data_IF_408848745167
#
_entry.id   IF_408848745167
#
_cell.length_a   1.000
_cell.length_b   1.000
_cell.length_c   1.000
_cell.angle_alpha   90.00
_cell.angle_beta   90.00
_cell.angle_gamma   90.00
#
_symmetry.space_group_name_H-M   'P 1'
#
loop_
_entity.id
_entity.type
_entity.pdbx_description
1 polymer ?
#
# COMPACT_ATOMS: atom_id res chain seq x y z
N UNK A 1 7.42 18.23 -15.21
CA UNK A 1 6.11 17.90 -14.46
C UNK A 1 4.83 17.60 -15.50
N UNK A 2 4.51 16.10 -15.50
CA UNK A 2 3.55 15.51 -15.88
C UNK A 2 1.99 16.92 -16.23
N UNK A 3 1.60 16.37 -17.38
CA UNK A 3 0.17 17.31 -18.40
C UNK A 3 -0.61 16.86 -16.96
N UNK A 4 -1.19 17.75 -17.11
CA UNK A 4 -3.09 17.81 -15.84
C UNK A 4 -3.59 16.61 -16.19
N UNK A 5 -3.44 16.20 -17.82
CA UNK A 5 -4.24 15.31 -18.41
C UNK A 5 -4.16 13.82 -17.70
N UNK A 6 -2.72 13.39 -17.92
CA UNK A 6 -2.36 12.32 -16.75
C UNK A 6 -2.54 11.98 -15.95
N UNK A 7 -2.77 13.12 -14.91
CA UNK A 7 -3.42 12.76 -13.55
C UNK A 7 -5.02 12.49 -13.71
N UNK A 8 -5.60 13.60 -14.76
CA UNK A 8 -6.84 13.03 -14.49
C UNK A 8 -7.48 11.44 -15.41
N UNK A 9 -6.73 11.13 -15.94
CA UNK A 9 -6.92 9.76 -16.99
C UNK A 9 -6.50 9.08 -15.65
N UNK A 10 -5.23 8.88 -14.48
CA UNK A 10 -5.16 7.99 -13.22
C UNK A 10 -6.37 8.13 -12.85
N UNK A 11 -6.37 9.41 -11.91
CA UNK A 11 -7.61 8.91 -11.07
C UNK A 11 -9.02 8.52 -12.18
N UNK A 12 -9.31 8.56 -12.95
CA UNK A 12 -10.41 8.13 -14.04
C UNK A 12 -10.21 6.49 -13.97
N UNK A 13 -9.14 6.04 -13.84
CA UNK A 13 -8.97 4.72 -13.91
C UNK A 13 -8.82 4.11 -12.50
N UNK A 14 -8.37 4.56 -11.31
CA UNK A 14 -8.62 4.69 -10.15
C UNK A 14 -9.52 4.71 -9.54
N UNK A 15 -10.63 5.28 -9.99
CA UNK A 15 -11.94 5.97 -9.80
C UNK A 15 -11.47 6.66 -8.08
N UNK A 16 -10.50 7.53 -8.05
CA UNK A 16 -10.53 8.40 -7.38
C UNK A 16 -10.23 9.91 -7.68
N UNK A 17 -10.42 11.12 -6.93
CA UNK A 17 -10.23 12.00 -6.80
C UNK A 17 -8.82 12.60 -7.64
N UNK A 18 -9.04 13.41 -8.72
CA UNK A 18 -7.74 14.18 -9.25
C UNK A 18 -6.36 14.76 -8.39
N UNK A 19 -7.19 14.83 -6.92
CA UNK A 19 -6.35 15.65 -6.22
C UNK A 19 -5.52 14.54 -5.18
N UNK A 20 -6.15 13.73 -4.79
CA UNK A 20 -5.42 12.19 -4.27
C UNK A 20 -4.50 11.78 -5.08
N UNK A 21 -4.34 11.68 -6.42
CA UNK A 21 -3.75 11.15 -7.55
C UNK A 21 -2.54 12.13 -7.72
N UNK A 22 -2.55 13.53 -7.88
CA UNK A 22 -1.64 14.59 -7.49
C UNK A 22 -1.00 14.39 -6.30
N UNK A 23 -1.28 14.29 -5.27
CA UNK A 23 -0.48 13.93 -3.83
C UNK A 23 -0.11 12.74 -4.14
N UNK A 24 -0.30 11.90 -4.67
CA UNK A 24 0.97 10.90 -5.08
C UNK A 24 1.98 10.80 -5.69
N UNK A 25 1.50 11.46 -6.61
CA UNK A 25 2.47 12.16 -7.69
C UNK A 25 3.71 12.79 -6.59
N UNK A 26 3.18 14.11 -6.28
CA UNK A 26 4.12 15.10 -5.50
C UNK A 26 4.87 14.16 -4.22
N UNK A 27 4.14 13.51 -3.88
CA UNK A 27 4.88 12.51 -2.60
C UNK A 27 6.12 11.84 -3.26
N UNK A 28 5.89 10.82 -4.49
CA UNK A 28 6.89 10.08 -5.24
C UNK A 28 8.16 11.46 -5.36
N UNK A 29 7.70 12.66 -5.86
CA UNK A 29 9.20 13.29 -6.02
C UNK A 29 9.90 14.00 -4.86
N UNK A 30 8.90 14.33 -3.68
CA UNK A 30 9.51 14.77 -2.50
C UNK A 30 10.50 13.58 -1.78
N UNK A 31 9.91 11.96 -2.47
CA UNK A 31 10.79 11.16 -1.68
C UNK A 31 12.30 11.01 -2.35
N UNK A 32 12.12 11.64 -3.86
CA UNK A 32 13.17 11.48 -4.58
C UNK A 32 14.05 13.11 -4.17
N UNK A 33 13.60 14.12 -3.87
CA UNK A 33 14.29 14.69 -2.88
C UNK A 33 14.83 14.40 -1.90
N UNK A 34 14.23 13.70 -0.98
CA UNK A 34 14.74 13.44 0.35
C UNK A 34 16.05 12.44 0.21
N UNK A 35 15.58 11.47 -0.37
CA UNK A 35 16.72 10.40 -0.57
C UNK A 35 17.74 10.69 -1.18
N UNK A 36 17.85 11.56 -2.21
CA UNK A 36 18.97 12.34 -3.01
C UNK A 36 19.97 13.54 -2.10
N UNK A 37 19.10 13.94 -1.04
CA UNK A 37 19.87 14.96 -0.19
C UNK A 37 21.28 14.49 0.64
N UNK A 38 21.96 14.77 0.60
CA UNK A 38 23.09 14.26 1.41
C UNK A 38 23.41 13.86 2.69
N UNK A 39 21.92 15.26 3.65
CA UNK A 39 22.10 14.85 4.89
C UNK A 39 21.39 14.04 5.58
N UNK A 40 20.12 13.79 4.42
CA UNK A 40 18.92 13.31 4.78
C UNK A 40 19.13 11.56 4.13
N UNK A 41 19.76 11.33 3.20
CA UNK A 41 19.57 9.75 2.49
C UNK A 41 20.12 8.53 2.76
N UNK A 42 20.71 8.93 4.43
CA UNK A 42 21.31 8.04 4.89
C UNK A 42 20.36 7.78 6.48
N UNK A 43 19.90 9.45 6.82
CA UNK A 43 19.58 9.56 8.53
C UNK A 43 17.99 9.36 8.34
N UNK A 44 17.17 9.69 7.27
CA UNK A 44 15.84 9.24 7.55
C UNK A 44 15.21 8.00 6.98
N UNK A 45 14.25 7.17 7.69
CA UNK A 45 14.09 6.10 7.35
C UNK A 45 12.90 5.67 7.02
N UNK A 46 11.87 5.69 6.08
CA UNK A 46 10.95 6.09 5.24
C UNK A 46 9.89 5.21 6.58
N UNK A 47 8.61 5.41 6.80
CA UNK A 47 7.91 4.38 6.95
C UNK A 47 6.65 4.51 7.31
N UNK A 48 5.84 3.90 7.72
CA UNK A 48 3.90 4.39 7.79
C UNK A 48 3.31 3.87 6.61
N UNK A 49 1.88 4.69 6.36
CA UNK A 49 1.26 4.05 5.17
C UNK A 49 1.55 4.30 3.82
N UNK A 50 2.20 5.26 3.54
CA UNK A 50 2.73 6.00 2.97
C UNK A 50 3.77 4.98 2.25
N UNK A 51 4.78 4.49 3.07
CA UNK A 51 5.64 3.24 2.84
C UNK A 51 5.00 2.19 2.14
N UNK A 52 4.31 1.75 2.81
CA UNK A 52 3.58 0.17 2.77
C UNK A 52 2.73 0.79 0.99
N UNK A 53 2.31 1.55 0.64
CA UNK A 53 1.72 1.68 -0.70
C UNK A 53 3.32 2.39 -1.94
N UNK A 54 4.18 3.04 -1.50
CA UNK A 54 5.37 3.52 -2.44
C UNK A 54 6.18 1.97 -2.42
N UNK A 55 6.72 1.31 -1.21
CA UNK A 55 7.97 1.06 -1.22
C UNK A 55 7.59 -0.81 -2.04
N UNK A 56 6.22 -0.97 -0.94
CA UNK A 56 5.80 -2.72 -0.93
C UNK A 56 4.33 -2.80 -2.14
N UNK A 57 3.62 -2.23 -1.70
CA UNK A 57 1.95 -2.38 -2.28
C UNK A 57 1.53 -1.36 -3.80
N UNK A 58 1.84 -1.69 -4.68
CA UNK A 58 1.32 -1.38 -5.87
C UNK A 58 0.07 -0.96 -6.18
N UNK A 59 -1.10 -1.55 -5.65
CA UNK A 59 -2.67 -1.46 -5.80
C UNK A 59 -3.10 -1.57 -3.78
N UNK A 60 -2.27 -0.69 -3.42
CA UNK A 60 -2.66 -0.41 -1.78
C UNK A 60 -3.92 1.38 -1.74
N UNK A 61 -4.34 1.17 -0.84
CA UNK A 61 -4.78 2.76 -0.19
C UNK A 61 -3.99 3.41 -0.39
N UNK A 62 -4.59 4.54 -0.83
CA UNK A 62 -3.63 5.76 -1.37
C UNK A 62 -3.51 6.62 0.99
N UNK A 63 -2.37 6.92 0.42
CA UNK A 63 -1.53 7.52 1.38
C UNK A 63 -1.03 9.05 1.23
N UNK A 64 -1.44 10.10 2.58
CA UNK A 64 -1.17 11.52 2.08
C UNK A 64 -0.08 12.07 2.86
N UNK A 65 0.57 11.00 3.83
CA UNK A 65 1.67 11.80 4.83
C UNK A 65 2.89 11.11 4.96
N UNK A 66 3.94 11.90 4.86
CA UNK A 66 4.79 11.19 4.95
C UNK A 66 5.61 11.18 6.28
N UNK A 67 5.73 9.84 6.59
CA UNK A 67 6.67 9.43 8.12
C UNK A 67 7.80 9.12 8.21
N UNK A 68 8.89 9.64 8.55
CA UNK A 68 10.06 9.15 9.12
C UNK A 68 10.68 8.96 10.33
N UNK A 69 11.38 7.81 10.43
CA UNK A 69 12.54 7.58 11.93
C UNK A 69 13.94 8.27 11.34
N UNK A 70 13.96 9.30 11.80
CA UNK A 70 15.38 9.92 12.06
C UNK A 70 16.69 9.37 12.82
N UNK A 71 17.82 8.71 12.34
CA UNK A 71 18.67 8.12 13.47
C UNK A 71 19.63 9.67 13.85
N UNK A 72 19.52 10.30 13.79
CA UNK A 72 19.99 11.75 14.23
C UNK A 72 18.94 12.80 14.77
N UNK A 73 18.66 12.96 16.00
CA UNK A 73 17.48 13.93 16.73
C UNK A 73 17.75 14.97 16.64
N UNK A 74 18.85 15.54 16.27
CA UNK A 74 19.79 16.86 15.93
C UNK A 74 19.08 17.54 14.51
N UNK A 75 18.64 16.91 13.86
CA UNK A 75 17.96 17.29 12.51
C UNK A 75 16.51 17.80 12.41
N UNK A 76 15.98 17.82 13.95
CA UNK A 76 14.32 17.61 14.20
C UNK A 76 14.48 18.91 14.68
N UNK A 77 15.02 20.12 13.81
CA UNK A 77 15.60 21.58 14.27
C UNK A 77 14.26 22.46 13.03
N UNK A 78 14.26 23.23 13.26
CA UNK A 78 13.14 24.36 12.43
C UNK A 78 14.24 24.97 11.47
N UNK A 79 15.39 25.73 11.70
CA UNK A 79 15.96 26.34 10.82
C UNK A 79 16.69 25.03 9.98
N UNK A 80 17.21 23.48 10.91
CA UNK A 80 17.17 22.70 10.07
C UNK A 80 16.46 22.73 8.54
N UNK A 81 15.37 21.99 8.58
CA UNK A 81 14.48 21.88 8.29
C UNK A 81 13.61 22.85 7.01
N UNK A 82 13.35 23.83 7.43
CA UNK A 82 13.44 25.22 6.52
C UNK A 82 14.05 25.25 5.19
N UNK A 83 15.96 24.85 5.54
CA UNK A 83 17.03 24.87 4.69
C UNK A 83 16.82 23.81 3.96
N UNK A 84 16.50 22.86 4.44
CA UNK A 84 16.62 21.43 3.46
C UNK A 84 15.52 21.71 2.31
N UNK A 85 14.48 21.97 3.42
CA UNK A 85 13.22 21.32 2.17
C UNK A 85 13.21 22.95 1.15
N UNK A 86 13.95 24.25 1.39
CA UNK A 86 14.18 25.16 0.40
C UNK A 86 14.71 24.86 -1.18
N UNK A 87 16.21 23.76 -0.14
CA UNK A 87 16.61 22.94 -1.33
C UNK A 87 16.55 21.82 -1.95
N UNK A 88 15.81 20.89 -1.05
CA UNK A 88 14.70 19.90 -2.03
C UNK A 88 13.43 20.76 -2.84
N UNK A 89 13.04 22.03 -2.54
CA UNK A 89 12.06 22.63 -3.07
C UNK A 89 12.65 23.07 -4.58
N UNK A 90 13.86 23.76 -4.20
CA UNK A 90 14.42 24.05 -5.43
C UNK A 90 14.77 23.02 -6.98
N UNK A 91 15.24 21.89 -6.16
CA UNK A 91 15.84 20.50 -7.34
C UNK A 91 14.80 20.26 -7.78
N UNK A 92 13.64 19.96 -6.99
CA UNK A 92 12.07 19.49 -7.44
C UNK A 92 11.46 20.18 -8.72
N UNK A 93 11.62 21.61 -8.51
CA UNK A 93 11.20 22.73 -9.79
C UNK A 93 11.83 22.88 -10.55
N UNK A 94 13.42 22.62 -10.75
CA UNK A 94 14.38 22.61 -11.71
C UNK A 94 14.12 21.04 -12.40
N UNK A 95 13.44 19.81 -12.10
CA UNK A 95 13.79 18.84 -12.15
C UNK A 95 12.08 18.11 -13.01
N UNK A 96 10.54 18.90 -12.42
CA UNK A 96 9.65 18.98 -12.93
C UNK A 96 8.96 19.94 -13.16
N UNK A 97 9.12 20.75 -12.59
CA UNK A 97 8.14 22.15 -12.56
C UNK A 97 7.30 22.94 -11.43
N UNK A 98 7.27 21.46 -10.48
CA UNK A 98 6.50 21.32 -9.61
C UNK A 98 7.13 22.72 -8.23
N UNK A 99 6.32 23.61 -8.21
CA UNK A 99 6.71 24.33 -6.82
C UNK A 99 6.59 24.35 -5.78
N UNK A 100 7.40 24.20 -4.82
CA UNK A 100 7.10 23.87 -3.38
C UNK A 100 7.71 25.39 -2.67
N UNK A 101 6.67 26.22 -2.62
CA UNK A 101 7.22 27.77 -1.83
C UNK A 101 7.80 27.87 -0.75
N UNK A 102 9.30 27.90 -0.57
CA UNK A 102 9.98 27.90 0.99
C UNK A 102 8.80 28.60 2.06
N UNK A 103 8.56 29.86 1.48
CA UNK A 103 7.87 30.72 2.65
C UNK A 103 6.67 30.42 3.07
N UNK A 104 5.78 29.26 2.69
CA UNK A 104 4.93 28.51 2.78
C UNK A 104 4.31 26.96 3.75
N UNK A 105 6.14 26.74 3.97
CA UNK A 105 6.40 25.64 4.83
C UNK A 105 6.27 25.78 6.15
N UNK A 106 5.66 24.81 6.80
CA UNK A 106 5.18 25.20 8.48
C UNK A 106 5.95 23.80 8.60
N UNK A 107 6.90 23.78 10.08
CA UNK A 107 7.32 22.85 10.85
C UNK A 107 7.22 23.07 12.22
N UNK A 108 6.36 22.19 13.07
CA UNK A 108 6.20 22.90 13.84
C UNK A 108 7.04 21.67 15.08
N UNK A 109 7.72 22.59 16.21
CA UNK A 109 8.67 21.04 16.84
C UNK A 109 7.51 20.91 17.93
N UNK A 110 7.72 19.83 18.26
CA UNK A 110 6.43 19.51 19.81
C UNK A 110 7.13 17.99 20.74
N UNK A 111 6.72 18.19 21.48
CA UNK A 111 7.27 17.19 22.43
C UNK A 111 6.26 15.95 22.66
N UNK A 112 6.75 14.56 22.30
CA UNK A 112 5.56 13.53 22.59
C UNK A 112 5.37 13.76 24.12
N UNK A 113 4.73 12.57 24.05
CA UNK A 113 4.15 12.05 25.79
C UNK A 113 5.37 11.37 26.69
N UNK A 114 6.60 10.83 25.99
CA UNK A 114 7.48 10.96 26.50
C UNK A 114 8.62 11.52 26.66
N UNK A 115 8.30 12.95 26.16
CA UNK A 115 9.25 14.37 26.38
C UNK A 115 10.56 13.99 25.35
N UNK A 116 10.22 13.82 24.54
CA UNK A 116 10.92 13.80 23.03
C UNK A 116 10.96 14.32 21.64
N UNK A 117 11.70 14.83 21.54
CA UNK A 117 11.18 16.10 19.95
C UNK A 117 10.83 15.18 18.78
N UNK A 118 10.22 15.68 18.76
CA UNK A 118 8.93 15.24 16.86
C UNK A 118 8.88 16.90 16.39
N UNK A 119 8.79 16.40 15.15
CA UNK A 119 8.02 17.35 14.23
C UNK A 119 6.70 17.27 13.17
N UNK A 120 5.91 17.93 13.27
CA UNK A 120 4.93 17.99 12.54
C UNK A 120 5.12 18.72 11.66
N UNK A 121 5.34 18.40 10.21
CA UNK A 121 5.58 19.53 9.23
C UNK A 121 4.35 19.56 8.04
N UNK A 122 4.30 20.78 7.31
CA UNK A 122 3.03 20.85 6.33
C UNK A 122 4.23 21.77 5.18
N UNK A 123 4.37 20.75 4.34
CA UNK A 123 4.94 21.29 3.19
C UNK A 123 3.98 21.23 1.74
N UNK A 124 3.90 22.91 1.32
CA UNK A 124 2.63 23.52 0.63
C UNK A 124 3.66 23.16 -1.13
N UNK A 125 2.29 22.61 -1.97
CA UNK A 125 2.87 22.65 -3.42
C UNK A 125 2.11 23.22 -4.30
N UNK A 126 2.42 22.92 -5.45
CA UNK A 126 1.66 23.73 -6.92
C UNK A 126 2.14 22.67 -7.84
N UNK A 127 1.28 21.47 -8.28
CA UNK A 127 1.22 20.58 -9.04
C UNK A 127 0.41 20.95 -10.48
N UNK A 128 0.22 19.77 -10.72
CA UNK A 128 -0.52 19.94 -12.42
C UNK A 128 -2.00 20.45 -12.28
N UNK A 129 -2.58 19.85 -11.21
CA UNK A 129 -4.02 20.12 -11.05
C UNK A 129 -4.61 20.94 -10.06
N UNK A 130 -3.45 21.64 -9.09
CA UNK A 130 -3.56 22.70 -8.03
C UNK A 130 -4.04 23.59 -8.36
N UNK A 131 -5.05 24.45 -7.91
CA UNK A 131 -5.67 25.95 -8.26
C UNK A 131 -4.89 26.83 -7.33
N UNK A 132 -5.29 28.22 -8.06
CA UNK A 132 -4.69 29.13 -7.32
C UNK A 132 -5.02 29.95 -6.00
N UNK A 133 -6.16 29.02 -5.48
CA UNK A 133 -6.93 29.35 -4.47
C UNK A 133 -7.26 28.10 -3.57
N UNK A 134 -5.56 28.57 -2.71
CA UNK A 134 -4.86 27.18 -1.20
C UNK A 134 -4.55 26.39 -2.11
N UNK A 135 -3.07 26.39 -1.52
CA UNK A 135 -2.33 25.53 -2.04
C UNK A 135 -2.73 23.73 -0.99
N UNK A 136 -2.81 22.71 -1.71
CA UNK A 136 -2.83 21.40 -1.12
C UNK A 136 -1.37 21.41 0.08
N UNK A 137 -1.34 20.55 0.50
CA UNK A 137 -0.44 20.33 1.58
C UNK A 137 0.05 18.76 1.66
N UNK A 138 1.40 18.43 2.33
CA UNK A 138 1.85 17.36 2.46
C UNK A 138 2.16 17.23 3.90
N UNK A 139 1.69 16.43 4.55
CA UNK A 139 2.16 16.25 6.10
C UNK A 139 3.49 15.27 5.99
N UNK A 140 3.83 16.18 7.05
CA UNK A 140 5.27 15.43 7.20
C UNK A 140 5.68 15.24 8.81
N UNK A 141 5.50 13.82 9.01
CA UNK A 141 5.67 13.44 10.57
C UNK A 141 6.88 12.93 10.73
N UNK A 142 7.89 13.29 11.84
CA UNK A 142 9.37 13.33 11.87
C UNK A 142 9.57 12.78 13.62
N UNK A 143 10.13 11.70 14.06
CA UNK A 143 10.60 11.18 15.34
C UNK A 143 11.84 10.78 14.88
N UNK A 144 12.55 10.88 16.13
CA UNK A 144 13.65 9.59 16.10
C UNK A 144 13.42 8.97 17.65
N UNK A 145 11.86 9.48 17.90
CA UNK A 145 11.82 8.44 19.27
C UNK A 145 10.48 7.22 18.76
N UNK A 146 11.75 6.29 18.27
CA UNK A 146 11.09 5.13 17.67
C UNK A 146 12.40 3.34 17.84
N UNK A 147 12.07 2.58 18.13
CA UNK A 147 12.99 1.04 18.04
C UNK A 147 12.77 0.44 16.47
N UNK A 148 14.30 0.95 16.63
CA UNK A 148 14.13 0.28 14.96
C UNK A 148 15.14 -1.51 15.54
N UNK A 149 13.98 -2.59 14.74
CA UNK A 149 14.97 -4.00 15.42
C UNK A 149 15.07 -4.27 14.06
N UNK A 150 15.37 -3.76 12.96
CA UNK A 150 15.67 -4.50 11.74
C UNK A 150 16.36 -3.66 10.95
N UNK A 151 17.48 -4.47 10.77
CA UNK A 151 18.07 -3.23 9.40
C UNK A 151 17.00 -2.91 8.54
N UNK A 152 17.38 -1.01 8.32
CA UNK A 152 16.84 -0.38 7.04
C UNK A 152 17.14 -0.72 6.19
N UNK A 153 16.14 -0.91 5.06
CA UNK A 153 16.49 -1.35 3.51
C UNK A 153 16.03 -0.32 2.53
N UNK A 154 16.89 -0.42 1.75
CA UNK A 154 16.79 0.32 0.43
C UNK A 154 16.12 -0.24 -0.52
N UNK A 155 14.40 0.39 -1.56
CA UNK A 155 13.73 0.05 -2.00
C UNK A 155 13.41 0.97 -2.98
N UNK A 156 13.02 0.81 -4.08
CA UNK A 156 12.64 1.31 -5.07
C UNK A 156 11.30 1.70 -5.08
N UNK A 157 10.77 3.03 -5.06
CA UNK A 157 9.22 3.45 -5.04
C UNK A 157 8.33 2.85 -6.36
N UNK A 158 7.11 2.57 -6.02
CA UNK A 158 6.52 2.96 -7.44
C UNK A 158 5.86 4.26 -7.34
N UNK A 159 6.44 4.46 -8.26
CA UNK A 159 6.09 6.07 -9.24
C UNK A 159 5.64 6.04 -10.40
N UNK A 160 4.43 5.19 -11.07
CA UNK A 160 3.79 4.80 -12.70
C UNK A 160 3.69 6.42 -13.10
N UNK A 161 4.50 7.66 -13.21
CA UNK A 161 4.04 8.44 -14.08
C UNK A 161 5.21 9.02 -15.04
N UNK A 162 5.06 9.27 -16.23
CA UNK A 162 5.50 9.37 -17.61
C UNK A 162 6.89 10.46 -17.19
N UNK A 163 7.19 11.33 -16.19
CA UNK A 163 8.55 11.73 -15.89
C UNK A 163 9.45 11.73 -14.95
N UNK A 164 8.99 9.90 -14.06
CA UNK A 164 10.05 8.99 -13.53
C UNK A 164 10.99 9.08 -13.99
N UNK A 165 12.31 9.41 -13.19
CA UNK A 165 13.85 9.15 -13.47
C UNK A 165 14.16 7.79 -13.94
N UNK A 166 14.97 7.53 -14.94
CA UNK A 166 14.65 6.24 -15.53
C UNK A 166 15.50 5.63 -15.11
N UNK A 167 16.56 6.24 -13.91
CA UNK A 167 17.50 5.07 -12.55
C UNK A 167 15.83 4.57 -11.48
N UNK A 168 14.93 4.83 -11.25
CA UNK A 168 14.11 5.04 -10.03
C UNK A 168 14.15 6.31 -9.27
N UNK A 169 13.16 5.56 -8.12
CA UNK A 169 13.47 6.23 -6.97
C UNK A 169 13.81 5.49 -6.07
N UNK A 170 14.85 5.29 -5.22
CA UNK A 170 15.41 4.48 -4.13
C UNK A 170 15.43 5.40 -2.73
N UNK A 171 14.23 4.68 -2.26
CA UNK A 171 14.19 5.27 -0.53
C UNK A 171 15.04 4.30 0.76
N UNK A 172 15.57 4.83 1.42
CA UNK A 172 16.12 3.95 3.05
C UNK A 172 14.48 3.86 3.28
N UNK A 173 13.99 2.64 4.08
CA UNK A 173 12.76 2.24 4.32
C UNK A 173 12.63 1.16 5.37
N UNK A 174 11.90 1.10 6.42
CA UNK A 174 11.60 0.07 7.23
C UNK A 174 11.73 -1.09 6.50
N UNK A 175 12.30 -2.16 7.02
CA UNK A 175 11.69 -3.60 6.51
C UNK A 175 10.61 -3.84 6.70
N UNK A 176 9.99 -4.88 5.49
CA UNK A 176 8.41 -5.28 5.21
C UNK A 176 8.07 -5.42 7.06
N UNK A 177 8.74 -6.49 7.11
CA UNK A 177 8.60 -7.23 8.60
C UNK A 177 8.35 -6.12 9.87
N UNK A 178 8.90 -5.11 10.11
CA UNK A 178 9.12 -3.86 10.96
C UNK A 178 8.00 -3.21 10.72
N UNK A 179 8.04 -2.73 9.26
CA UNK A 179 6.62 -2.00 8.70
C UNK A 179 5.30 -2.56 9.23
N UNK A 180 4.79 -4.41 9.06
CA UNK A 180 4.01 -4.52 9.66
C UNK A 180 3.91 -4.93 11.10
N UNK A 181 4.69 -4.95 11.67
CA UNK A 181 5.01 -5.30 12.93
C UNK A 181 4.72 -3.79 13.50
N UNK A 182 5.22 -2.45 13.40
CA UNK A 182 4.90 -1.53 13.34
C UNK A 182 2.98 -0.79 13.36
N UNK A 183 2.62 -1.30 12.34
CA UNK A 183 1.04 -1.31 11.90
C UNK A 183 0.26 -2.36 13.17
N UNK A 184 0.48 -3.43 13.20
CA UNK A 184 0.17 -4.36 13.96
C UNK A 184 0.25 -3.60 15.68
N UNK A 185 1.03 -3.21 16.48
CA UNK A 185 1.58 -2.69 17.45
C UNK A 185 0.69 -0.87 17.45
N UNK A 186 0.56 -0.37 16.37
CA UNK A 186 -0.44 0.86 16.41
C UNK A 186 -1.86 0.37 16.25
N UNK A 187 -2.26 -0.54 15.47
CA UNK A 187 -3.72 -0.95 15.96
C UNK A 187 -3.93 -1.16 17.55
N UNK A 188 -3.28 -1.61 18.16
CA UNK A 188 -3.44 -2.09 19.60
C UNK A 188 -3.39 -0.89 20.03
N UNK A 189 -2.39 -0.13 20.04
CA UNK A 189 -2.17 1.31 20.34
C UNK A 189 -3.59 1.88 21.00
N UNK A 190 -4.34 2.15 19.70
CA UNK A 190 -4.82 3.45 19.28
C UNK A 190 -6.44 2.75 18.43
N UNK A 191 -6.14 1.61 17.92
CA UNK A 191 -7.57 0.67 17.26
C UNK A 191 -7.81 2.16 16.25
N UNK A 192 -7.56 2.52 15.28
CA UNK A 192 -8.01 3.53 14.47
C UNK A 192 -8.18 2.60 12.94
N UNK A 193 -9.15 3.15 12.08
CA UNK A 193 -9.50 2.37 10.87
C UNK A 193 -8.67 2.02 10.02
N UNK A 194 -7.91 3.01 10.18
CA UNK A 194 -6.47 2.76 8.78
C UNK A 194 -5.58 1.86 9.37
N UNK A 195 -5.59 1.33 10.49
CA UNK A 195 -4.24 0.54 11.24
C UNK A 195 -4.79 -0.83 10.91
N UNK A 196 -6.04 -1.08 11.26
CA UNK A 196 -6.78 -2.38 11.22
C UNK A 196 -7.08 -2.95 9.68
N UNK A 197 -7.47 -1.89 8.81
CA UNK A 197 -7.16 -2.28 7.48
C UNK A 197 -6.01 -2.74 7.07
N UNK A 198 -4.41 -1.82 7.26
CA UNK A 198 -3.53 -2.08 6.93
C UNK A 198 -3.08 -3.55 7.59
N UNK A 199 -3.15 -3.71 8.58
CA UNK A 199 -2.94 -4.99 9.13
C UNK A 199 -3.69 -6.66 8.91
N UNK A 200 -5.18 -6.22 8.53
CA UNK A 200 -5.55 -7.35 7.76
C UNK A 200 -5.19 -7.84 6.35
N UNK A 201 -4.82 -6.75 5.35
CA UNK A 201 -4.60 -6.73 4.16
C UNK A 201 -2.88 -7.34 4.13
N UNK A 202 -2.02 -6.92 5.11
CA UNK A 202 -0.99 -7.61 5.13
C UNK A 202 -0.91 -8.69 5.94
N UNK A 203 -1.48 -9.05 6.35
CA UNK A 203 -1.80 -10.41 7.12
C UNK A 203 -2.56 -11.73 5.85
N UNK A 204 -3.81 -11.34 4.70
CA UNK A 204 -3.98 -11.43 3.32
C UNK A 204 -3.42 -11.35 2.33
N UNK A 205 -1.83 -11.05 2.44
CA UNK A 205 -0.81 -11.08 1.70
C UNK A 205 0.22 -12.47 1.83
N UNK A 206 -0.23 -13.62 1.79
CA UNK A 206 0.68 -14.72 1.81
C UNK A 206 1.60 -15.12 1.35
N UNK A 207 2.24 -14.54 0.59
CA UNK A 207 3.59 -14.44 -0.06
C UNK A 207 4.27 -13.39 0.59
N UNK A 208 3.64 -12.38 1.00
CA UNK A 208 4.65 -11.62 2.06
C UNK A 208 4.61 -11.94 3.79
N UNK A 209 3.56 -12.55 3.77
CA UNK A 209 3.38 -13.06 5.27
C UNK A 209 4.45 -13.33 6.05
N UNK A 210 5.02 -13.28 6.95
CA UNK A 210 5.97 -13.14 7.87
C UNK A 210 5.69 -14.70 8.73
N UNK A 211 6.92 -15.14 8.71
CA UNK A 211 6.61 -16.57 9.67
C UNK A 211 6.46 -15.94 11.32
N UNK A 212 5.52 -16.55 11.90
CA UNK A 212 4.65 -15.70 13.18
C UNK A 212 5.72 -15.80 14.39
N UNK A 213 6.91 -16.67 14.38
CA UNK A 213 7.64 -16.67 15.16
C UNK A 213 8.50 -15.32 15.38
N UNK A 214 9.41 -15.34 14.53
CA UNK A 214 9.78 -14.11 13.97
C UNK A 214 9.13 -13.00 13.66
N UNK A 215 7.82 -12.49 13.64
CA UNK A 215 7.64 -11.55 13.40
C UNK A 215 6.84 -10.75 14.93
N UNK A 216 6.33 -12.33 15.86
CA UNK A 216 6.25 -11.72 17.68
C UNK A 216 7.35 -11.42 17.82
N UNK A 217 8.95 -11.89 17.64
CA UNK A 217 10.22 -11.27 18.21
C UNK A 217 9.98 -9.75 17.52
N UNK A 218 9.96 -9.94 16.79
CA UNK A 218 9.71 -7.82 16.34
C UNK A 218 8.44 -6.79 16.90
N UNK A 219 7.03 -7.27 16.49
CA UNK A 219 6.22 -7.05 17.47
C UNK A 219 6.74 -6.96 18.86
N UNK A 220 6.95 -7.73 19.77
CA UNK A 220 7.32 -7.65 21.18
C UNK A 220 8.50 -6.38 21.52
N UNK A 221 9.15 -6.36 20.60
CA UNK A 221 10.75 -5.27 20.90
C UNK A 221 9.70 -3.88 20.55
N UNK A 222 9.13 -3.99 19.58
CA UNK A 222 8.34 -2.48 18.98
C UNK A 222 7.02 -1.96 20.34
N UNK A 223 6.64 -3.17 20.81
CA UNK A 223 5.63 -2.93 22.09
C UNK A 223 6.08 -2.81 23.72
N UNK A 224 7.17 -3.24 23.50
CA UNK A 224 7.97 -3.11 24.71
C UNK A 224 8.65 -2.08 24.71
N UNK A 225 9.41 -1.19 23.83
CA UNK A 225 9.81 0.48 23.79
C UNK A 225 8.36 0.94 23.71
N UNK A 226 7.10 0.61 23.81
CA UNK A 226 6.32 1.87 24.11
C UNK A 226 5.86 1.68 25.57
N UNK A 227 6.12 0.46 26.39
CA UNK A 227 5.42 0.38 27.22
C UNK A 227 4.46 -0.73 27.27
N UNK A 228 4.14 -1.52 26.17
CA UNK A 228 3.14 -2.30 26.32
C UNK A 228 3.29 -3.55 25.96
N UNK A 229 2.60 -4.52 26.65
CA UNK A 229 2.45 -6.08 26.33
C UNK A 229 2.17 -6.48 25.02
N UNK A 230 2.35 -7.52 24.21
CA UNK A 230 1.77 -7.89 22.80
C UNK A 230 0.15 -7.69 22.83
N UNK A 231 0.16 -7.47 22.13
CA UNK A 231 -1.29 -6.95 21.72
C UNK A 231 -2.12 -8.52 21.98
N UNK A 232 -3.54 -8.73 22.42
CA UNK A 232 -4.42 -9.70 22.00
C UNK A 232 -5.94 -9.32 21.79
N UNK A 233 -6.47 -9.88 21.22
CA UNK A 233 -7.92 -9.72 20.61
C UNK A 233 -8.83 -8.51 21.65
N UNK A 234 -8.59 -9.51 22.51
CA UNK A 234 -9.63 -8.47 23.92
C UNK A 234 -9.11 -6.81 24.54
N UNK A 235 -8.01 -6.66 23.49
CA UNK A 235 -7.38 -5.10 24.13
C UNK A 235 -7.90 -4.21 23.02
N UNK A 236 -8.49 -4.97 21.84
CA UNK A 236 -9.39 -4.11 20.76
C UNK A 236 -10.79 -4.34 20.61
N UNK A 237 -11.41 -5.07 21.69
CA UNK A 237 -12.75 -4.83 21.63
C UNK A 237 -13.38 -3.63 22.37
N UNK A 238 -12.91 -3.17 23.02
CA UNK A 238 -13.30 -1.74 24.03
C UNK A 238 -13.90 -0.53 22.56
N UNK A 239 -12.87 -0.60 21.96
CA UNK A 239 -12.66 0.23 20.97
C UNK A 239 -13.01 0.09 19.59
N UNK A 240 -14.32 -0.81 19.46
CA UNK A 240 -14.46 -1.75 18.29
C UNK A 240 -15.99 -0.45 17.77
N UNK A 241 -16.31 0.51 18.31
CA UNK A 241 -17.41 1.12 18.55
C UNK A 241 -16.76 2.93 17.25
N UNK A 242 -15.91 3.32 18.01
CA UNK A 242 -15.27 4.22 17.94
C UNK A 242 -14.75 4.01 16.38
N UNK A 243 -13.87 2.78 16.25
CA UNK A 243 -13.38 2.27 14.66
C UNK A 243 -15.04 2.39 13.63
N UNK A 244 -16.16 1.71 14.48
CA UNK A 244 -17.13 1.17 13.32
C UNK A 244 -17.46 2.88 12.96
N UNK A 245 -17.49 3.70 13.82
CA UNK A 245 -17.55 5.27 13.72
C UNK A 245 -17.15 6.18 12.58
N UNK A 246 -15.25 5.80 12.61
CA UNK A 246 -14.34 6.32 11.84
C UNK A 246 -13.96 5.56 10.38
N UNK A 247 -14.69 4.56 10.13
CA UNK A 247 -14.09 3.44 8.89
C UNK A 247 -14.24 4.18 7.78
N UNK A 248 -15.62 4.52 7.15
CA UNK A 248 -15.84 5.48 6.06
C UNK A 248 -15.13 6.74 5.77
N UNK A 249 -15.40 7.93 6.99
CA UNK A 249 -14.63 8.92 7.34
C UNK A 249 -13.09 9.03 7.02
N UNK A 250 -12.22 7.97 7.79
CA UNK A 250 -11.05 7.52 7.28
C UNK A 250 -10.50 7.12 5.99
N UNK A 251 -11.31 6.02 5.38
CA UNK A 251 -10.77 5.57 4.53
C UNK A 251 -11.26 5.53 2.84
N UNK A 252 -12.74 5.81 2.85
CA UNK A 252 -13.26 6.03 1.66
C UNK A 252 -12.50 6.40 0.67
N UNK A 253 -12.49 8.02 0.66
CA UNK A 253 -11.64 8.79 0.15
C UNK A 253 -10.31 8.41 -0.15
N UNK A 254 -9.42 7.09 0.19
CA UNK A 254 -8.36 6.57 -0.10
C UNK A 254 -8.23 4.75 -1.01
N UNK A 255 -9.83 4.61 -1.40
CA UNK A 255 -9.88 3.48 -1.85
C UNK A 255 -10.85 3.40 -3.00
N UNK A 256 -10.34 2.51 -4.37
CA UNK A 256 -11.41 2.36 -5.62
C UNK A 256 -12.76 1.99 -4.66
N UNK A 257 -12.88 1.12 -3.80
CA UNK A 257 -14.63 0.89 -3.20
C UNK A 257 -13.96 0.26 -1.66
N UNK A 258 -14.65 0.11 -0.65
CA UNK A 258 -14.60 0.08 0.93
C UNK A 258 -15.72 -0.82 1.45
N UNK A 259 -15.38 -2.06 1.85
CA UNK A 259 -16.23 -2.68 2.86
C UNK A 259 -16.90 -2.45 4.43
N UNK A 260 -17.61 -2.88 4.53
CA UNK A 260 -18.01 -2.94 5.94
C UNK A 260 -16.97 -3.46 6.71
N UNK A 261 -16.72 -2.40 7.83
CA UNK A 261 -15.98 -2.78 8.70
C UNK A 261 -15.49 -4.15 9.67
N UNK A 262 -16.87 -4.82 9.51
CA UNK A 262 -17.11 -6.12 10.25
C UNK A 262 -16.23 -7.29 9.07
N UNK A 263 -16.64 -7.20 7.83
CA UNK A 263 -15.24 -7.92 6.94
C UNK A 263 -13.46 -7.95 6.96
N UNK A 264 -13.33 -7.07 7.87
CA UNK A 264 -11.92 -6.96 8.20
C UNK A 264 -11.97 -7.07 9.75
N UNK A 265 -12.90 -7.16 10.69
CA UNK A 265 -12.85 -7.06 11.88
C UNK A 265 -12.92 -8.52 12.14
N UNK A 266 -13.83 -9.19 11.35
CA UNK A 266 -13.91 -11.23 11.67
C UNK A 266 -13.19 -11.44 11.33
N UNK A 267 -11.75 -11.00 10.80
CA UNK A 267 -10.77 -11.67 10.70
C UNK A 267 -9.96 -11.48 11.81
N UNK A 268 -10.22 -11.17 12.66
CA UNK A 268 -9.20 -10.63 13.88
C UNK A 268 -8.66 -11.63 14.63
N UNK A 269 -10.02 -12.35 14.85
CA UNK A 269 -9.28 -14.28 15.58
C UNK A 269 -8.35 -14.75 14.73
N UNK A 270 -8.39 -15.23 13.70
CA UNK A 270 -7.80 -15.54 13.07
C UNK A 270 -5.96 -15.57 12.81
N UNK A 271 -5.94 -13.71 12.76
CA UNK A 271 -5.04 -13.01 12.67
C UNK A 271 -3.83 -13.06 14.26
N UNK A 272 -4.83 -13.38 15.26
CA UNK A 272 -3.97 -12.96 16.63
C UNK A 272 -3.76 -15.05 16.54
N UNK A 273 -4.34 -15.99 15.98
CA UNK A 273 -4.03 -17.30 15.95
C UNK A 273 -3.21 -17.10 15.24
N UNK A 274 -3.04 -17.03 13.95
CA UNK A 274 -1.48 -16.73 13.09
C UNK A 274 -0.07 -15.87 14.18
N UNK A 275 -0.60 -15.00 14.86
CA UNK A 275 0.38 -14.29 15.93
C UNK A 275 0.93 -15.15 17.20
N UNK A 276 -0.32 -16.09 17.27
CA UNK A 276 0.24 -17.23 18.39
C UNK A 276 0.92 -18.70 17.77
N UNK A 277 1.44 -18.59 16.38
CA UNK A 277 1.62 -19.59 16.34
C UNK A 277 0.57 -20.74 15.37
N UNK A 278 -0.16 -20.35 15.55
CA UNK A 278 -1.27 -21.30 14.50
C UNK A 278 -1.13 -21.20 13.45
N UNK A 279 -1.51 -22.69 12.74
CA UNK A 279 -1.59 -22.64 11.29
C UNK A 279 -2.69 -22.12 10.50
N UNK A 280 -2.53 -21.13 9.74
CA UNK A 280 -3.44 -20.70 8.52
C UNK A 280 -4.02 -21.66 8.06
N UNK A 281 -5.57 -21.35 7.63
CA UNK A 281 -6.21 -22.65 6.82
C UNK A 281 -5.40 -22.77 5.06
N UNK A 282 -5.19 -24.24 5.09
CA UNK A 282 -4.49 -24.51 3.52
C UNK A 282 -5.39 -24.25 2.73
N UNK A 283 -5.76 -23.22 1.75
CA UNK A 283 -6.69 -23.65 0.26
C UNK A 283 -5.92 -24.78 -0.79
N UNK A 284 -6.69 -25.34 -1.00
CA UNK A 284 -6.62 -25.82 -2.16
C UNK A 284 -6.08 -24.73 -3.75
N UNK A 285 -5.36 -25.29 -4.53
CA UNK A 285 -5.44 -25.16 -5.64
C UNK A 285 -6.49 -24.98 -6.20
N UNK A 286 -6.64 -23.77 -7.01
CA UNK A 286 -7.89 -23.58 -8.22
C UNK A 286 -7.89 -24.75 -9.02
N UNK A 287 -9.46 -25.46 -9.32
CA UNK A 287 -9.36 -26.34 -10.28
C UNK A 287 -8.77 -25.67 -11.94
N UNK A 288 -7.86 -26.50 -12.71
CA UNK A 288 -7.83 -25.83 -13.93
C UNK A 288 -8.41 -26.64 -15.21
N UNK A 289 -9.26 -26.24 -15.87
CA UNK A 289 -9.89 -27.00 -16.39
C UNK A 289 -8.78 -27.60 -17.54
N UNK A 290 -9.44 -28.96 -17.97
CA UNK A 290 -8.63 -29.80 -18.33
C UNK A 290 -8.16 -29.83 -20.23
N UNK A 291 -9.11 -28.64 -20.65
CA UNK A 291 -8.92 -28.62 -21.82
C UNK A 291 -7.75 -27.40 -22.69
N UNK A 292 -7.98 -26.25 -21.75
CA UNK A 292 -6.88 -25.48 -22.20
C UNK A 292 -5.86 -25.58 -20.94
N UNK A 293 -4.73 -26.19 -21.32
CA UNK A 293 -3.94 -26.40 -20.08
C UNK A 293 -3.16 -24.78 -20.29
N UNK A 294 -3.11 -24.52 -19.34
CA UNK A 294 -2.81 -23.21 -18.42
C UNK A 294 -1.43 -23.31 -18.24
N UNK A 295 -0.39 -22.73 -18.77
CA UNK A 295 0.95 -22.69 -18.10
C UNK A 295 1.29 -21.84 -16.96
N UNK A 296 1.62 -22.37 -15.47
CA UNK A 296 1.46 -21.49 -14.31
C UNK A 296 2.94 -20.72 -14.83
N UNK A 297 2.94 -19.65 -15.35
CA UNK A 297 3.99 -18.38 -15.29
C UNK A 297 3.17 -17.67 -14.19
N UNK A 298 3.90 -17.43 -13.41
CA UNK A 298 4.20 -16.68 -11.85
C UNK A 298 4.20 -15.51 -12.65
N UNK A 299 4.57 -14.83 -13.74
CA UNK A 299 4.67 -13.30 -13.84
C UNK A 299 4.31 -13.30 -15.71
N UNK A 300 3.12 -12.54 -15.48
CA UNK A 300 2.21 -12.44 -17.11
C UNK A 300 2.84 -11.52 -17.51
N UNK A 301 3.81 -11.27 -18.38
CA UNK A 301 3.84 -9.83 -18.88
C UNK A 301 2.37 -9.41 -19.09
N UNK A 302 1.65 -8.11 -18.89
CA UNK A 302 0.33 -7.07 -18.81
C UNK A 302 0.80 -6.53 -20.60
N UNK A 303 -0.78 -6.35 -20.98
CA UNK A 303 -0.95 -5.71 -21.79
C UNK A 303 -0.83 -4.92 -22.26
N UNK A 304 0.52 -4.29 -22.69
CA UNK A 304 1.06 -3.14 -23.13
C UNK A 304 -0.14 -2.06 -22.97
N UNK A 305 -0.90 -1.37 -22.51
CA UNK A 305 -2.04 -0.27 -22.90
C UNK A 305 -2.26 0.17 -21.62
N UNK A 306 -2.61 1.84 -21.49
CA UNK A 306 -3.21 2.13 -20.09
C UNK A 306 -4.19 1.71 -19.50
N UNK A 307 -5.33 0.96 -20.50
CA UNK A 307 -6.64 1.28 -20.24
C UNK A 307 -6.30 -0.46 -19.51
N UNK A 308 -5.66 -1.70 -20.37
CA UNK A 308 -5.59 -2.51 -20.23
C UNK A 308 -4.88 -2.99 -18.37
N UNK A 309 -4.13 -1.87 -17.90
CA UNK A 309 -3.03 -1.95 -16.80
C UNK A 309 -4.37 -1.30 -15.62
N UNK A 310 -4.81 -0.64 -16.14
CA UNK A 310 -6.17 -0.11 -15.13
C UNK A 310 -6.96 -1.27 -14.56
N UNK A 311 -7.56 -2.06 -15.93
CA UNK A 311 -8.51 -2.97 -15.13
C UNK A 311 -7.90 -3.82 -14.44
N UNK A 312 -6.40 -4.62 -14.56
CA UNK A 312 -5.78 -5.21 -14.15
C UNK A 312 -5.68 -4.76 -12.28
N UNK A 313 -5.03 -3.57 -12.84
CA UNK A 313 -5.13 -2.93 -10.99
C UNK A 313 -6.24 -2.81 -10.32
N UNK A 314 -7.29 -2.88 -10.61
CA UNK A 314 -9.09 -2.85 -10.17
C UNK A 314 -8.76 -3.82 -9.96
N UNK A 315 -8.64 -4.83 -10.54
CA UNK A 315 -9.06 -6.71 -10.41
C UNK A 315 -7.88 -7.06 -9.23
N UNK A 316 -6.86 -6.58 -9.52
CA UNK A 316 -5.67 -6.80 -7.91
C UNK A 316 -6.27 -6.34 -6.93
N UNK A 317 -6.50 -5.22 -6.71
CA UNK A 317 -7.18 -4.37 -5.96
C UNK A 317 -8.77 -5.23 -5.03
N UNK A 318 -9.04 -5.62 -6.09
CA UNK A 318 -10.78 -6.36 -5.30
C UNK A 318 -10.22 -7.88 -4.99
N UNK A 319 -9.27 -8.54 -5.71
CA UNK A 319 -9.10 -9.60 -4.62
C UNK A 319 -8.32 -9.80 -3.86
N UNK A 320 -7.19 -8.36 -3.74
CA UNK A 320 -6.76 -8.75 -2.36
C UNK A 320 -7.72 -7.94 -1.14
N UNK A 321 -8.67 -7.44 -1.39
CA UNK A 321 -9.29 -6.76 -0.31
C UNK A 321 -10.73 -8.31 -0.62
N UNK A 322 -10.82 -9.20 -1.28
CA UNK A 322 -11.90 -9.79 -1.01
C UNK A 322 -13.35 -9.21 -1.59
N UNK A 323 -13.08 -8.55 -2.88
CA UNK A 323 -14.05 -7.62 -2.86
C UNK A 323 -14.57 -8.68 -4.30
N UNK A 324 -16.07 -9.16 -4.46
CA UNK A 324 -16.67 -9.53 -5.86
C UNK A 324 -16.22 -8.39 -6.95
N UNK A 325 -16.00 -8.58 -8.32
CA UNK A 325 -15.78 -7.82 -9.22
C UNK A 325 -16.51 -7.83 -10.27
N UNK A 326 -17.62 -6.96 -11.17
CA UNK A 326 -18.32 -6.85 -12.12
C UNK A 326 -17.00 -6.83 -13.17
N UNK A 327 -17.29 -7.67 -14.34
CA UNK A 327 -16.85 -7.44 -15.72
C UNK A 327 -17.56 -7.40 -16.47
N UNK A 328 -17.49 -6.19 -17.90
CA UNK A 328 -18.57 -6.02 -18.78
C UNK A 328 -17.43 -7.33 -19.68
N UNK A 329 -18.08 -8.58 -20.23
CA UNK A 329 -17.47 -9.55 -20.85
C UNK A 329 -17.80 -9.46 -22.26
N UNK A 330 -17.24 -9.90 -23.16
CA UNK A 330 -17.54 -10.55 -24.65
C UNK A 330 -17.17 -11.86 -24.57
N UNK A 331 -18.64 -12.54 -24.84
CA UNK A 331 -18.04 -14.46 -24.80
C UNK A 331 -17.49 -14.96 -25.92
N UNK A 332 -17.44 -15.78 -26.46
CA UNK A 332 -17.15 -17.14 -27.65
C UNK A 332 -17.76 -16.38 -28.88
N UNK A 333 -18.85 -15.88 -28.70
CA UNK A 333 -20.70 -15.89 -30.02
C UNK A 333 -20.23 -14.98 -30.49
N UNK A 334 -19.76 -13.69 -29.61
CA UNK A 334 -20.19 -12.46 -29.58
C UNK A 334 -20.93 -10.81 -28.85
N UNK A 335 -21.55 -12.18 -27.75
CA UNK A 335 -22.56 -11.36 -26.53
C UNK A 335 -21.74 -10.97 -26.30
N UNK A 336 -22.18 -9.53 -25.19
CA UNK A 336 -21.85 -8.84 -24.16
C UNK A 336 -22.81 -9.11 -23.00
N UNK A 337 -22.37 -9.29 -22.02
CA UNK A 337 -22.77 -9.41 -20.91
C UNK A 337 -22.19 -9.13 -19.36
N UNK A 338 -22.66 -8.74 -18.45
CA UNK A 338 -21.83 -8.00 -17.23
C UNK A 338 -21.87 -8.79 -16.15
N UNK A 339 -21.17 -9.88 -15.69
CA UNK A 339 -20.59 -10.70 -14.70
C UNK A 339 -19.90 -10.29 -13.28
N UNK A 340 -20.17 -10.41 -12.29
CA UNK A 340 -19.82 -11.31 -10.75
C UNK A 340 -19.03 -11.78 -10.28
N UNK A 341 -17.94 -11.49 -10.38
CA UNK A 341 -16.69 -12.60 -10.28
C UNK A 341 -15.61 -12.36 -9.08
N UNK A 342 -15.62 -13.59 -8.26
CA UNK A 342 -14.25 -13.49 -7.30
C UNK A 342 -13.11 -13.70 -8.33
N UNK A 343 -11.97 -13.01 -8.22
CA UNK A 343 -10.66 -13.35 -8.69
C UNK A 343 -9.87 -13.78 -8.36
N UNK A 344 -8.90 -14.82 -8.71
CA UNK A 344 -7.85 -15.43 -7.61
C UNK A 344 -6.47 -14.61 -8.33
N UNK A 345 -6.40 -15.48 -10.32
CA UNK A 345 -4.72 -15.54 -10.74
C UNK A 345 -5.11 -15.24 -12.62
N UNK A 346 -4.23 -14.74 -12.54
CA UNK A 346 -3.68 -14.87 -14.06
C UNK A 346 -3.09 -16.09 -14.36
N UNK A 347 -3.47 -16.50 -16.22
CA UNK A 347 -2.79 -17.96 -16.70
C UNK A 347 -2.92 -17.15 -17.98
N UNK A 348 -1.18 -18.45 -18.62
CA UNK A 348 -1.22 -17.98 -20.19
C UNK A 348 -2.01 -19.12 -20.29
N UNK A 349 -2.54 -18.78 -21.65
CA UNK A 349 -3.07 -20.34 -22.70
C UNK A 349 -2.08 -20.63 -23.21
N UNK A 350 -2.25 -21.70 -23.92
CA UNK A 350 -0.91 -22.45 -24.71
C UNK A 350 -0.64 -21.54 -26.00
N UNK A 351 -1.67 -20.25 -26.29
CA UNK A 351 -1.79 -19.61 -27.74
C UNK A 351 -1.18 -18.40 -26.95
N UNK A 352 -0.78 -18.38 -25.88
CA UNK A 352 -0.33 -16.85 -25.26
C UNK A 352 -1.18 -15.89 -24.83
N UNK A 353 -2.53 -16.49 -24.81
CA UNK A 353 -3.25 -15.20 -24.24
C UNK A 353 -3.31 -15.18 -22.71
N UNK A 354 -3.60 -14.04 -21.88
CA UNK A 354 -3.74 -13.72 -20.81
C UNK A 354 -5.19 -14.21 -20.39
N UNK A 355 -5.68 -14.65 -18.87
CA UNK A 355 -6.23 -15.48 -18.77
C UNK A 355 -6.77 -15.47 -17.22
N UNK A 356 -7.86 -14.40 -16.93
CA UNK A 356 -7.89 -14.07 -16.02
C UNK A 356 -8.99 -15.33 -15.15
N UNK A 357 -8.57 -16.17 -13.78
CA UNK A 357 -8.97 -17.23 -13.22
C UNK A 357 -9.82 -16.68 -12.66
N UNK A 358 -11.34 -16.85 -12.26
CA UNK A 358 -11.97 -16.60 -11.65
C UNK A 358 -13.11 -17.60 -10.99
N UNK A 359 -13.87 -17.27 -9.91
CA UNK A 359 -15.23 -17.65 -9.97
C UNK A 359 -16.72 -17.41 -9.72
N UNK A 360 -17.12 -17.32 -10.86
CA UNK A 360 -18.63 -16.62 -11.33
C UNK A 360 -19.50 -16.73 -9.75
N UNK A 361 -20.06 -15.68 -9.51
CA UNK A 361 -20.66 -15.85 -7.94
C UNK A 361 -21.92 -15.98 -8.00
N UNK A 362 -22.86 -15.96 -9.51
CA UNK A 362 -24.26 -16.23 -9.60
C UNK A 362 -24.31 -17.94 -9.69
N UNK A 363 -23.23 -18.76 -9.84
CA UNK A 363 -23.68 -20.24 -10.09
C UNK A 363 -22.22 -21.00 -8.67
N UNK A 364 -21.02 -20.23 -8.78
CA UNK A 364 -20.27 -20.89 -7.93
C UNK A 364 -19.46 -21.56 -8.51
N UNK A 365 -18.95 -21.20 -9.93
CA UNK A 365 -18.27 -22.44 -10.82
C UNK A 365 -16.77 -21.67 -10.75
N UNK A 366 -16.13 -22.20 -11.06
CA UNK A 366 -15.04 -21.68 -11.56
C UNK A 366 -14.74 -21.45 -12.80
N UNK A 367 -14.41 -20.63 -13.27
CA UNK A 367 -14.06 -20.02 -15.35
C UNK A 367 -13.05 -19.17 -15.35
N UNK A 368 -12.27 -19.74 -16.87
CA UNK A 368 -11.25 -18.33 -17.09
C UNK A 368 -11.95 -17.20 -18.22
N UNK A 369 -11.91 -16.50 -17.99
CA UNK A 369 -11.74 -15.10 -18.96
C UNK A 369 -10.95 -14.55 -19.68
N UNK A 370 -10.91 -14.38 -20.96
CA UNK A 370 -9.75 -13.88 -21.98
C UNK A 370 -9.62 -12.31 -20.94
N UNK A 371 -8.67 -12.06 -20.95
CA UNK A 371 -8.19 -10.73 -20.65
C UNK A 371 -8.39 -9.26 -21.43
N UNK A 372 -8.36 -9.89 -22.73
CA UNK A 372 -8.55 -9.19 -24.03
C UNK A 372 -10.19 -8.61 -24.41
N UNK A 373 -10.84 -9.32 -23.79
CA UNK A 373 -12.44 -9.83 -23.87
C UNK A 373 -13.04 -9.06 -22.60
N UNK A 374 -12.11 -8.31 -22.06
CA UNK A 374 -12.73 -7.56 -20.83
C UNK A 374 -12.65 -6.10 -21.38
N UNK A 375 -14.21 -5.29 -21.28
CA UNK A 375 -14.26 -3.95 -21.57
C UNK A 375 -14.43 -2.71 -20.48
N UNK A 376 -15.12 -3.93 -19.31
CA UNK A 376 -15.23 -2.88 -18.36
C UNK A 376 -14.70 -3.64 -17.09
N UNK A 377 -14.29 -2.92 -15.63
CA UNK A 377 -14.18 -3.78 -14.27
C UNK A 377 -14.49 -2.24 -13.22
N UNK A 378 -15.38 -3.20 -12.54
CA UNK A 378 -16.01 -2.41 -11.64
C UNK A 378 -15.74 -3.08 -9.98
N UNK A 379 -15.07 -2.86 -9.11
CA UNK A 379 -14.97 -3.06 -8.21
C UNK A 379 -16.44 -3.31 -7.10
N UNK A 380 -17.03 -3.94 -6.80
CA UNK A 380 -18.12 -3.87 -5.67
C UNK A 380 -18.25 -3.60 -4.39
N UNK A 381 -19.29 -3.56 -3.48
CA UNK A 381 -19.12 -3.29 -1.84
C UNK A 381 -19.30 -4.68 -1.75
N UNK A 382 -19.15 -6.08 -2.39
CA UNK A 382 -19.84 -7.25 -1.85
C UNK A 382 -18.18 -7.77 -1.80
N UNK A 383 -18.33 -8.66 -0.55
CA UNK A 383 -17.30 -9.59 0.01
C UNK A 383 -17.38 -10.51 -0.34
N UNK A 384 -16.36 -11.57 -0.53
CA UNK A 384 -16.61 -12.90 -0.86
C UNK A 384 -15.34 -13.70 0.34
N UNK A 385 -15.50 -15.02 0.88
CA UNK A 385 -14.69 -15.84 1.68
C UNK A 385 -13.65 -17.01 0.37
N UNK A 386 -12.53 -16.50 0.23
CA UNK A 386 -11.79 -17.19 -0.89
C UNK A 386 -11.89 -18.42 -0.29
N UNK A 387 -11.91 -19.12 -1.37
CA UNK A 387 -12.20 -20.77 -1.60
C UNK A 387 -10.50 -21.51 -1.92
N UNK A 388 -9.88 -20.22 -2.91
CA UNK A 388 -8.68 -20.92 -3.23
C UNK A 388 -7.82 -20.02 -3.16
N UNK A 389 -6.25 -20.25 -3.27
CA UNK A 389 -5.45 -18.96 -3.08
C UNK A 389 -5.28 -17.62 -3.72
N UNK A 390 -5.23 -16.70 -3.47
CA UNK A 390 -5.53 -15.67 -4.31
C UNK A 390 -4.06 -15.29 -4.60
N UNK A 391 -3.82 -15.13 -6.04
CA UNK A 391 -2.28 -15.02 -6.59
C UNK A 391 -1.85 -13.70 -7.39
N UNK A 392 -3.31 -13.05 -7.53
CA UNK A 392 -2.80 -12.04 -7.47
C UNK A 392 -2.85 -10.15 -6.43
N UNK A 393 -1.77 -10.15 -6.33
CA UNK A 393 -1.14 -10.01 -4.95
C UNK A 393 -1.31 -8.36 -5.42
N UNK A 394 -1.54 -7.49 -4.23
CA UNK A 394 -1.38 -5.65 -4.17
C UNK A 394 0.58 -5.71 -4.59
N UNK A 395 1.25 -6.48 -4.89
CA UNK A 395 2.36 -6.16 -5.39
C UNK A 395 2.85 -6.10 -6.68
N UNK A 396 3.17 -5.38 -7.00
CA UNK A 396 3.78 -5.46 -8.33
C UNK A 396 4.80 -6.23 -9.25
N UNK A 397 5.48 -5.74 -9.95
CA UNK A 397 6.99 -6.17 -10.78
C UNK A 397 7.72 -5.92 -9.89
N UNK A 398 7.99 -4.95 -8.88
CA UNK A 398 9.17 -5.13 -7.63
C UNK A 398 8.27 -6.08 -6.35
N UNK A 399 8.60 -7.57 -6.47
CA UNK A 399 8.53 -8.25 -5.54
C UNK A 399 9.13 -7.72 -4.62
N UNK A 400 8.37 -8.25 -3.01
CA UNK A 400 9.20 -7.98 -2.21
C UNK A 400 10.40 -9.18 -2.47
N UNK A 401 11.62 -8.72 -1.77
CA UNK A 401 12.57 -9.88 -1.57
C UNK A 401 11.70 -11.24 -1.31
N UNK A 402 12.57 -12.19 -1.76
CA UNK A 402 11.87 -13.60 -1.82
C UNK A 402 13.03 -13.60 -0.32
N UNK A 403 12.68 -14.27 1.06
CA UNK A 403 13.63 -14.11 1.76
C UNK A 403 14.58 -15.26 1.68
N UNK A 404 16.03 -15.37 1.54
CA UNK A 404 16.49 -16.26 1.89
C UNK A 404 16.62 -16.52 3.14
N UNK A 405 15.93 -18.58 3.22
CA UNK A 405 16.25 -18.93 4.54
C UNK A 405 17.30 -18.48 5.16
N UNK A 406 18.40 -17.68 5.01
CA UNK A 406 19.18 -16.69 6.17
C UNK A 406 18.70 -17.11 7.64
N UNK A 407 18.94 -18.04 9.00
CA UNK A 407 18.43 -17.94 9.94
C UNK A 407 18.88 -16.63 10.90
N UNK A 408 18.37 -15.69 10.80
CA UNK A 408 18.43 -14.34 11.89
C UNK A 408 18.85 -14.58 13.05
N UNK A 409 20.18 -15.07 13.61
CA UNK A 409 20.29 -15.10 15.02
C UNK A 409 20.37 -13.56 15.33
N UNK A 410 19.40 -13.20 16.32
CA UNK A 410 19.46 -11.57 16.53
C UNK A 410 21.47 -12.14 17.57
N UNK A 411 22.13 -10.89 17.43
CA UNK A 411 23.20 -11.13 17.87
C UNK A 411 22.86 -10.45 19.40
N UNK A 412 23.60 -11.10 20.26
CA UNK A 412 23.27 -10.91 21.72
C UNK A 412 24.17 -9.65 22.21
#
# INVERSE_FOLDING_TARGET
MIDRREILDAAAQTSLTPHVVEKDYVLGWMLAGISRHAELADNWIFKGGTCLKKCFFETYRFSEDLDFTLRDAGQIDETFLKRVFAEIGERIRDETGIEIPAQLQEFEILQNPRGKTMCQGKVSYKGPVSSSHGLPRIKLDLTADERIVLPPVRVQIFHPYSDAPEEGIEVLAYDYVEAFAEKFRALAERTRPRDLYDVVNLYRNVEARPEPGPFAEVLRAKCEFKGMGLPCLTDLEPHRADLEAGWVHMLDHQLPALLPVASFWDELPEIFAWLAGGRSPVLTAMPIGSENVVIRDRIVPLPTGARGQAFIDLIRFAATNHLLVEIDYVDKQGVRSTREIEAYSLRRSKAGDVLLMAVRAADGQARSYLLEKIFGVRPTQKSFRPRYPIELTPSGLQSIPRRSSASFRLGA
#
